data_IF_492124371322
#
_entry.id   IF_492124371322
#
_cell.length_a   1.000
_cell.length_b   1.000
_cell.length_c   1.000
_cell.angle_alpha   90.00
_cell.angle_beta   90.00
_cell.angle_gamma   90.00
#
_symmetry.space_group_name_H-M   'P 1'
#
loop_
_entity.id
_entity.type
_entity.pdbx_description
1 polymer ?
#
# COMPACT_ATOMS: atom_id res chain seq x y z
N UNK A 1 -14.26 -28.55 16.69
CA UNK A 1 -13.50 -28.12 15.55
C UNK A 1 -14.67 -28.58 14.32
N UNK A 2 -15.08 -27.18 13.87
CA UNK A 2 -15.81 -27.56 11.85
C UNK A 2 -15.03 -27.96 11.06
N UNK A 3 -15.42 -29.13 10.72
CA UNK A 3 -14.12 -29.58 9.33
C UNK A 3 -14.65 -28.44 8.44
N UNK A 4 -13.13 -28.47 8.36
CA UNK A 4 -13.03 -27.16 7.17
C UNK A 4 -13.89 -27.23 5.23
N UNK A 5 -14.92 -26.24 5.09
CA UNK A 5 -15.59 -26.29 4.12
C UNK A 5 -14.61 -26.64 2.46
N UNK A 6 -14.10 -27.72 2.56
CA UNK A 6 -13.85 -27.56 1.02
C UNK A 6 -14.57 -28.83 -0.24
N UNK A 7 -14.81 -27.63 -1.09
CA UNK A 7 -15.31 -28.30 -2.20
C UNK A 7 -14.84 -28.68 -3.57
N UNK A 8 -14.46 -29.57 -3.99
CA UNK A 8 -13.68 -29.79 -5.28
C UNK A 8 -14.77 -30.66 -6.31
N UNK A 9 -14.91 -29.86 -7.85
CA UNK A 9 -15.56 -30.40 -8.17
C UNK A 9 -15.32 -30.23 -9.99
N UNK A 10 -15.61 -30.78 -11.38
CA UNK A 10 -15.05 -30.78 -11.93
C UNK A 10 -15.68 -28.89 -12.95
N UNK A 11 -15.30 -28.25 -13.57
CA UNK A 11 -15.42 -27.39 -14.39
C UNK A 11 -15.70 -27.42 -15.49
N UNK A 12 -16.92 -26.66 -16.22
CA UNK A 12 -17.13 -26.52 -17.44
C UNK A 12 -16.73 -25.62 -18.79
N UNK A 13 -16.00 -24.38 -17.88
CA UNK A 13 -15.68 -23.49 -18.64
C UNK A 13 -14.54 -23.70 -19.78
N UNK A 14 -14.72 -23.41 -20.97
CA UNK A 14 -13.19 -23.37 -22.24
C UNK A 14 -12.16 -22.83 -21.47
N UNK A 15 -11.08 -23.64 -21.49
CA UNK A 15 -9.76 -22.58 -20.75
C UNK A 15 -9.36 -21.46 -21.36
N UNK A 16 -8.35 -20.64 -20.99
CA UNK A 16 -8.68 -19.37 -21.51
C UNK A 16 -7.46 -19.70 -22.66
N UNK A 17 -6.54 -20.36 -22.71
CA UNK A 17 -5.76 -20.91 -23.80
C UNK A 17 -6.28 -20.94 -25.15
N UNK A 18 -7.62 -21.90 -24.77
CA UNK A 18 -8.76 -22.49 -25.83
C UNK A 18 -9.95 -21.30 -26.55
N UNK A 19 -9.78 -19.82 -25.59
CA UNK A 19 -10.61 -19.09 -26.09
C UNK A 19 -10.21 -18.01 -27.84
N UNK A 20 -11.23 -17.76 -28.16
CA UNK A 20 -11.09 -17.03 -29.46
C UNK A 20 -10.18 -16.00 -29.16
N UNK A 21 -10.64 -15.41 -28.13
CA UNK A 21 -9.56 -13.68 -27.88
C UNK A 21 -9.12 -13.61 -26.50
N UNK A 22 -7.88 -12.97 -26.38
CA UNK A 22 -7.40 -13.13 -24.84
C UNK A 22 -7.00 -11.67 -24.54
N UNK A 23 -7.16 -10.72 -23.79
CA UNK A 23 -6.25 -9.34 -23.44
C UNK A 23 -6.17 -9.39 -22.22
N UNK A 24 -4.70 -9.37 -21.85
CA UNK A 24 -4.38 -8.95 -20.54
C UNK A 24 -3.59 -7.48 -20.36
N UNK A 25 -3.80 -7.15 -18.87
CA UNK A 25 -3.01 -5.23 -18.57
C UNK A 25 -2.02 -5.70 -17.48
N UNK A 26 -0.59 -5.41 -17.55
CA UNK A 26 -0.44 -5.20 -16.51
C UNK A 26 0.41 -3.78 -16.27
N UNK A 27 -0.07 -3.00 -15.63
CA UNK A 27 0.39 -1.56 -14.92
C UNK A 27 1.66 -1.94 -14.12
N UNK A 28 2.86 -1.24 -14.44
CA UNK A 28 4.09 -1.18 -14.19
C UNK A 28 4.51 -0.77 -12.77
N UNK A 29 5.51 -1.07 -12.35
CA UNK A 29 5.64 -0.12 -11.03
C UNK A 29 5.81 1.41 -11.06
N UNK A 30 6.53 2.10 -12.05
CA UNK A 30 6.04 3.64 -12.01
C UNK A 30 4.76 4.54 -12.59
N UNK A 31 3.71 3.15 -12.78
CA UNK A 31 2.45 3.26 -13.03
C UNK A 31 1.90 4.06 -11.66
N UNK A 32 0.98 5.45 -11.95
CA UNK A 32 0.56 6.15 -10.49
C UNK A 32 -0.53 5.29 -9.72
N UNK A 33 -1.15 4.84 -9.90
CA UNK A 33 -2.33 3.32 -9.47
C UNK A 33 -1.21 2.49 -9.34
N UNK A 34 -0.15 1.53 -9.48
CA UNK A 34 0.75 1.01 -8.68
C UNK A 34 1.56 1.74 -7.40
N UNK A 35 1.99 3.08 -7.62
CA UNK A 35 2.24 3.47 -6.40
C UNK A 35 1.38 3.76 -5.70
N UNK A 36 0.24 3.98 -5.30
CA UNK A 36 -1.11 4.61 -4.91
C UNK A 36 -1.08 3.33 -4.05
N UNK A 37 -0.91 1.71 -4.42
CA UNK A 37 -0.97 0.62 -4.07
C UNK A 37 0.19 0.18 -3.17
N UNK A 38 1.21 0.30 -3.95
CA UNK A 38 2.41 0.45 -2.95
C UNK A 38 2.49 1.29 -1.86
N UNK A 39 2.14 2.47 -1.79
CA UNK A 39 1.92 3.47 -0.49
C UNK A 39 1.26 2.94 0.25
N UNK A 40 0.06 2.07 0.15
CA UNK A 40 -1.21 1.43 1.06
C UNK A 40 -0.55 0.87 1.63
N UNK A 41 0.04 -0.51 0.77
CA UNK A 41 1.18 -1.97 1.30
C UNK A 41 2.01 -1.58 2.44
N UNK A 42 3.25 -0.78 1.89
CA UNK A 42 4.01 -0.19 2.47
C UNK A 42 4.00 0.42 3.72
N UNK A 43 2.61 1.23 4.07
CA UNK A 43 2.42 2.02 5.06
C UNK A 43 1.50 1.03 5.83
N UNK A 44 0.62 0.10 5.32
CA UNK A 44 0.42 -1.35 6.36
C UNK A 44 1.27 -1.98 7.19
N UNK A 45 2.02 -2.54 6.39
CA UNK A 45 3.44 -3.04 6.51
C UNK A 45 3.70 -2.60 7.81
N UNK A 46 4.27 -1.05 7.85
CA UNK A 46 5.15 -0.36 8.80
C UNK A 46 4.38 -0.51 9.75
N UNK A 47 2.78 0.15 10.24
CA UNK A 47 2.26 0.00 11.15
C UNK A 47 1.80 -1.39 11.55
N UNK A 48 1.91 -2.71 11.04
CA UNK A 48 1.89 -3.83 11.47
C UNK A 48 2.83 -4.66 12.37
N UNK A 49 4.08 -4.13 11.72
CA UNK A 49 5.77 -4.03 12.76
C UNK A 49 5.16 -3.59 13.86
N UNK A 50 5.31 -2.34 13.66
CA UNK A 50 5.44 -1.06 14.32
C UNK A 50 4.54 -1.50 16.05
N UNK A 51 3.15 -1.94 15.77
CA UNK A 51 2.48 -3.10 16.66
C UNK A 51 2.77 -3.82 16.61
N UNK A 52 3.19 -4.90 16.56
CA UNK A 52 3.66 -6.30 16.87
C UNK A 52 4.91 -6.37 17.78
N UNK A 53 5.89 -4.97 17.38
CA UNK A 53 6.93 -5.01 17.98
C UNK A 53 6.84 -4.51 19.17
N UNK A 54 5.91 -3.48 19.59
CA UNK A 54 5.62 -2.59 20.65
C UNK A 54 4.55 -2.84 21.52
N UNK A 55 3.25 -4.26 21.01
CA UNK A 55 1.85 -4.08 21.54
C UNK A 55 1.85 -5.61 21.77
N UNK A 56 2.91 -6.48 20.80
CA UNK A 56 2.77 -8.11 20.65
C UNK A 56 1.22 -8.64 19.56
N UNK A 57 1.02 -7.56 19.54
CA UNK A 57 0.04 -7.85 17.93
C UNK A 57 -0.21 -6.74 17.20
N UNK A 58 -0.71 -7.20 16.14
CA UNK A 58 -1.13 -6.26 14.58
C UNK A 58 -2.66 -6.09 15.52
N UNK A 59 -2.44 -4.60 15.28
CA UNK A 59 -3.45 -3.59 16.05
C UNK A 59 -4.52 -3.42 14.97
N UNK A 60 -5.88 -2.96 14.56
CA UNK A 60 -6.62 -2.24 14.00
C UNK A 60 -6.23 -1.75 13.25
N UNK A 61 -5.86 -1.65 11.46
CA UNK A 61 -6.03 -0.59 10.68
C UNK A 61 -6.62 -0.78 9.01
N UNK A 62 -6.68 0.51 8.69
CA UNK A 62 -7.32 -0.01 7.40
C UNK A 62 -6.44 1.43 6.35
N UNK A 63 -5.13 0.96 5.35
CA UNK A 63 -4.84 2.49 5.19
C UNK A 63 -4.54 1.95 3.49
N UNK A 64 -6.02 1.65 2.77
CA UNK A 64 -6.80 0.94 1.38
C UNK A 64 -7.01 2.05 0.42
N UNK A 65 -6.85 3.51 1.03
CA UNK A 65 -7.66 5.02 0.61
C UNK A 65 -6.29 5.62 0.32
N UNK A 66 -5.21 5.54 -0.65
CA UNK A 66 -4.58 6.18 -1.13
C UNK A 66 -5.10 6.92 -2.16
N UNK A 67 -4.56 8.49 -2.40
CA UNK A 67 -4.23 9.52 -3.83
C UNK A 67 -3.59 9.88 -4.25
N UNK A 68 -3.23 9.45 -5.49
CA UNK A 68 -1.55 10.22 -6.02
C UNK A 68 -2.42 11.34 -7.25
N UNK A 69 -1.91 12.58 -6.81
CA UNK A 69 -2.09 13.79 -7.86
C UNK A 69 -0.97 13.27 -8.15
N UNK A 70 -1.64 14.12 -9.76
CA UNK A 70 0.07 14.55 -10.07
C UNK A 70 0.58 15.57 -10.23
N UNK A 71 1.89 15.59 -10.33
CA UNK A 71 2.58 17.09 -10.28
C UNK A 71 2.63 17.58 -11.76
N UNK A 72 3.58 18.67 -11.97
CA UNK A 72 3.80 19.30 -13.26
C UNK A 72 5.39 19.02 -13.47
N UNK A 73 5.90 18.98 -14.89
CA UNK A 73 7.26 18.81 -15.18
C UNK A 73 7.28 19.65 -16.29
N UNK A 74 8.72 20.35 -16.66
CA UNK A 74 9.31 20.76 -17.47
C UNK A 74 10.48 20.03 -18.22
N UNK A 75 10.03 18.59 -18.75
CA UNK A 75 11.19 17.49 -19.00
C UNK A 75 11.99 18.12 -20.77
N UNK A 76 12.99 18.20 -20.99
CA UNK A 76 13.72 18.72 -21.68
C UNK A 76 15.22 17.64 -22.18
N UNK A 77 15.45 17.46 -23.72
CA UNK A 77 16.88 16.55 -23.85
C UNK A 77 18.20 17.48 -22.79
N UNK A 78 18.71 16.48 -21.87
CA UNK A 78 19.75 16.63 -21.07
C UNK A 78 19.29 16.78 -20.04
N UNK A 79 18.05 17.11 -19.45
CA UNK A 79 17.68 17.31 -18.01
C UNK A 79 16.02 17.71 -18.14
N UNK A 80 15.95 18.65 -17.33
CA UNK A 80 14.61 19.31 -16.82
C UNK A 80 13.94 19.79 -15.50
N UNK A 81 13.15 20.39 -15.23
CA UNK A 81 12.98 20.46 -13.72
C UNK A 81 11.50 20.09 -13.60
N UNK A 82 10.88 19.68 -12.34
CA UNK A 82 9.68 19.60 -12.05
C UNK A 82 9.17 20.89 -11.08
N UNK A 83 8.31 21.43 -11.57
CA UNK A 83 7.49 22.40 -11.61
C UNK A 83 6.43 22.69 -10.16
N UNK A 84 6.08 21.63 -10.53
CA UNK A 84 4.80 20.97 -8.80
C UNK A 84 4.99 19.58 -8.89
N UNK A 85 5.09 19.51 -7.30
CA UNK A 85 5.48 18.19 -6.87
C UNK A 85 4.87 16.97 -6.98
N UNK A 86 4.61 16.06 -7.03
CA UNK A 86 3.10 15.03 -6.94
C UNK A 86 2.82 15.01 -5.56
N UNK A 87 1.83 15.11 -4.99
CA UNK A 87 0.91 14.87 -3.78
C UNK A 87 0.41 13.69 -3.74
N UNK A 88 1.04 13.07 -2.76
CA UNK A 88 0.15 11.81 -1.81
C UNK A 88 -0.45 11.86 -0.83
N UNK A 89 -1.76 11.47 -0.85
CA UNK A 89 -2.53 10.88 0.09
C UNK A 89 -2.84 9.92 0.67
N UNK A 90 -2.42 9.35 1.80
CA UNK A 90 -3.06 7.90 2.57
C UNK A 90 -3.68 8.64 3.32
N UNK A 91 -4.98 7.86 2.68
CA UNK A 91 -6.26 7.75 4.10
C UNK A 91 -6.90 6.22 4.81
N UNK A 92 -7.23 6.58 5.50
CA UNK A 92 -7.71 5.38 6.01
C UNK A 92 -8.12 5.19 7.78
N UNK A 93 -7.91 4.28 8.46
CA UNK A 93 -8.19 4.24 9.85
C UNK A 93 -6.68 3.30 10.62
N UNK A 94 -6.38 3.58 11.63
CA UNK A 94 -5.63 3.06 12.58
C UNK A 94 -5.48 3.37 14.29
N UNK A 95 -5.24 2.65 14.49
CA UNK A 95 -5.43 2.82 16.08
C UNK A 95 -4.15 3.82 16.63
N UNK A 96 -4.23 4.43 17.34
CA UNK A 96 -3.34 5.79 17.27
C UNK A 96 -3.08 5.81 19.03
N UNK A 97 -4.08 5.09 19.50
CA UNK A 97 -4.09 5.64 21.02
C UNK A 97 -4.19 3.82 21.73
N UNK A 98 -3.65 3.42 22.93
CA UNK A 98 -3.57 2.19 23.43
C UNK A 98 -3.29 2.56 24.96
N UNK A 99 -4.44 1.65 25.56
CA UNK A 99 -4.03 1.47 26.69
C UNK A 99 -3.56 0.49 27.49
N UNK A 100 -2.38 0.81 28.23
CA UNK A 100 -1.85 -0.23 28.75
C UNK A 100 -2.49 -0.98 30.14
N UNK A 101 -2.23 -2.21 30.54
CA UNK A 101 -2.61 -3.01 31.93
C UNK A 101 -2.04 -1.92 32.86
N UNK A 102 -0.78 -0.92 32.71
CA UNK A 102 -0.81 -0.16 33.98
C UNK A 102 -1.63 0.74 34.17
N UNK A 103 -2.49 1.12 33.41
CA UNK A 103 -3.71 2.27 33.11
C UNK A 103 -3.32 3.48 32.10
N UNK A 104 -1.51 3.25 31.90
CA UNK A 104 -0.77 4.44 30.72
C UNK A 104 -1.76 4.45 29.45
N UNK A 105 -1.45 5.45 28.79
CA UNK A 105 -2.07 5.39 27.70
C UNK A 105 -0.58 5.80 26.70
N UNK A 106 -0.35 4.87 25.16
CA UNK A 106 0.53 5.31 24.54
C UNK A 106 0.10 5.80 23.23
N UNK A 107 0.44 6.73 22.60
CA UNK A 107 0.02 7.02 21.17
C UNK A 107 1.43 6.64 20.11
N UNK A 108 0.72 6.01 19.03
CA UNK A 108 1.27 5.57 17.97
C UNK A 108 1.48 6.87 17.39
N UNK A 109 2.77 6.74 16.50
CA UNK A 109 3.31 7.65 15.22
C UNK A 109 3.12 7.53 13.90
N UNK A 110 1.57 7.14 13.99
CA UNK A 110 0.97 6.73 12.40
C UNK A 110 1.58 7.61 11.52
N UNK A 111 1.52 9.00 11.42
CA UNK A 111 2.18 9.71 10.66
C UNK A 111 3.74 9.83 10.23
N UNK A 112 4.40 9.63 10.97
CA UNK A 112 5.86 9.18 10.98
C UNK A 112 5.78 8.18 10.39
N UNK A 113 5.60 7.12 10.85
CA UNK A 113 5.93 5.52 10.18
C UNK A 113 5.27 5.80 8.75
N UNK A 114 4.23 6.45 7.94
CA UNK A 114 3.57 6.59 7.23
C UNK A 114 4.64 6.82 6.06
N UNK A 115 4.43 8.06 6.27
CA UNK A 115 5.59 9.29 5.36
C UNK A 115 6.83 8.58 5.24
N UNK A 116 7.79 7.96 6.62
CA UNK A 116 9.06 7.45 6.36
C UNK A 116 8.85 6.49 5.10
N UNK A 117 8.10 5.51 5.30
CA UNK A 117 7.80 4.08 4.61
C UNK A 117 7.24 4.51 3.12
N UNK A 118 7.02 5.52 2.82
CA UNK A 118 6.32 5.95 1.42
C UNK A 118 7.80 6.61 0.54
N UNK A 119 8.18 7.13 1.52
CA UNK A 119 9.30 8.26 0.83
C UNK A 119 10.48 7.24 0.55
N UNK A 120 10.84 6.00 1.22
CA UNK A 120 11.77 5.18 1.26
C UNK A 120 11.40 4.41 0.60
N UNK A 121 10.02 3.63 -0.08
CA UNK A 121 9.75 2.78 -1.19
C UNK A 121 9.91 3.74 -2.30
N UNK A 122 9.67 4.78 -2.45
CA UNK A 122 10.13 5.50 -3.62
C UNK A 122 11.48 5.99 -4.05
N UNK A 123 12.44 6.40 -2.93
CA UNK A 123 13.75 6.23 -2.92
C UNK A 123 14.32 4.61 -3.50
N UNK A 124 13.65 3.45 -2.89
CA UNK A 124 14.54 2.08 -3.46
C UNK A 124 13.72 2.05 -4.54
N UNK A 125 12.68 2.51 -5.13
CA UNK A 125 11.92 1.67 -6.44
C UNK A 125 11.90 3.19 -7.63
N UNK A 126 12.24 3.95 -7.05
CA UNK A 126 12.51 5.09 -8.50
C UNK A 126 13.65 5.77 -8.65
N UNK A 127 14.20 5.78 -9.60
CA UNK A 127 15.79 6.53 -9.95
C UNK A 127 15.33 7.96 -10.04
N UNK A 128 16.33 8.58 -9.03
CA UNK A 128 16.82 10.40 -9.04
C UNK A 128 15.83 10.60 -8.48
#
# INVERSE_FOLDING_TARGET
MTSNYIKVEPVSWTPVEKQEVELVERKGIGHPDYIADSASEISSVALSRYYRERFGAILHHNLDKVLLVGGQAHPMFGGGELLHPIYIVVSGRATEYVFLEDGSMERVPIGTLIIDSVKEWIKRNMRF
#
